data_IF_649158787368
#
_entry.id   IF_649158787368
#
_cell.length_a   1.000
_cell.length_b   1.000
_cell.length_c   1.000
_cell.angle_alpha   90.00
_cell.angle_beta   90.00
_cell.angle_gamma   90.00
#
_symmetry.space_group_name_H-M   'P 1'
#
loop_
_entity.id
_entity.type
_entity.pdbx_description
1 polymer ?
#
# COMPACT_ATOMS: atom_id res chain seq x y z
N UNK A 1 9.76 -3.94 4.08
CA UNK A 1 10.85 -3.28 3.57
C UNK A 1 10.60 -2.19 2.23
N UNK A 2 11.20 -1.02 3.00
CA UNK A 2 11.23 0.29 1.48
C UNK A 2 12.23 -0.10 0.60
N UNK A 3 11.46 0.00 -0.49
CA UNK A 3 12.38 0.18 -2.00
C UNK A 3 13.44 1.43 -1.76
N UNK A 4 14.46 1.23 -2.40
CA UNK A 4 15.49 2.59 -3.08
C UNK A 4 14.49 3.72 -3.31
N UNK A 5 13.72 2.93 -4.57
CA UNK A 5 12.77 4.05 -5.10
C UNK A 5 11.57 3.62 -4.49
N UNK A 6 10.54 4.75 -3.85
CA UNK A 6 9.60 5.24 -3.69
C UNK A 6 8.52 4.87 -4.62
N UNK A 7 7.53 4.62 -3.61
CA UNK A 7 6.25 3.93 -4.19
C UNK A 7 4.98 4.32 -3.62
N UNK A 8 5.41 5.56 -2.60
CA UNK A 8 3.89 6.31 -2.21
C UNK A 8 3.05 6.99 -3.49
N UNK A 9 2.10 7.45 -2.81
CA UNK A 9 1.50 8.97 -3.45
C UNK A 9 2.47 9.87 -3.76
N UNK A 10 2.53 10.28 -5.30
CA UNK A 10 2.75 11.00 -5.62
C UNK A 10 4.42 10.88 -5.75
N UNK A 11 4.82 9.62 -5.79
CA UNK A 11 6.67 9.50 -5.75
C UNK A 11 6.96 8.92 -6.85
N UNK A 12 6.23 8.20 -7.70
CA UNK A 12 5.50 8.09 -9.45
C UNK A 12 5.18 9.07 -10.40
N UNK A 13 5.42 9.12 -11.49
CA UNK A 13 4.59 9.37 -12.57
C UNK A 13 4.98 8.72 -13.92
N UNK A 14 3.94 8.47 -14.38
CA UNK A 14 3.78 7.90 -15.93
C UNK A 14 3.40 8.69 -17.13
N UNK A 15 3.41 8.53 -18.41
CA UNK A 15 2.79 8.62 -19.40
C UNK A 15 2.93 7.66 -20.67
N UNK A 16 2.51 8.24 -21.45
CA UNK A 16 2.16 7.61 -22.31
C UNK A 16 2.20 8.15 -23.91
N UNK A 17 2.62 7.79 -25.00
CA UNK A 17 2.34 8.37 -26.55
C UNK A 17 1.75 6.97 -27.59
N UNK A 18 0.34 7.01 -28.00
CA UNK A 18 0.07 5.87 -29.08
C UNK A 18 0.55 6.42 -30.26
N UNK A 19 0.95 7.67 -30.43
CA UNK A 19 1.32 8.06 -31.85
C UNK A 19 2.75 9.40 -31.40
N UNK A 20 3.49 9.12 -31.79
CA UNK A 20 4.78 10.34 -31.70
C UNK A 20 6.07 10.36 -31.36
N UNK A 21 6.71 11.81 -32.12
CA UNK A 21 7.94 11.61 -31.59
C UNK A 21 8.44 12.21 -30.60
N UNK A 22 7.70 11.89 -29.16
CA UNK A 22 8.34 12.46 -28.16
C UNK A 22 7.41 11.94 -27.01
N UNK A 23 7.58 11.97 -26.12
CA UNK A 23 6.68 11.56 -24.48
C UNK A 23 7.13 12.48 -23.83
N UNK A 24 6.41 13.65 -22.85
CA UNK A 24 6.49 14.14 -22.00
C UNK A 24 5.34 13.65 -20.66
N UNK A 25 6.42 13.64 -19.99
CA UNK A 25 6.21 13.01 -18.51
C UNK A 25 6.47 14.03 -17.39
N UNK A 26 5.23 14.12 -16.95
CA UNK A 26 5.16 15.04 -15.95
C UNK A 26 6.21 14.72 -14.34
N UNK A 27 5.91 15.82 -13.97
CA UNK A 27 7.08 15.34 -12.37
C UNK A 27 6.17 14.61 -11.24
N UNK A 28 6.82 13.34 -10.46
CA UNK A 28 6.05 12.95 -9.40
C UNK A 28 6.03 14.06 -8.53
N UNK A 29 4.81 14.35 -8.18
CA UNK A 29 4.51 15.20 -7.37
C UNK A 29 5.10 15.54 -5.66
N UNK A 30 5.79 14.58 -5.10
CA UNK A 30 6.38 14.28 -4.45
C UNK A 30 7.56 15.07 -4.01
N UNK A 31 8.58 15.05 -5.45
CA UNK A 31 9.29 15.45 -5.97
C UNK A 31 9.90 16.62 -4.95
N UNK A 32 11.54 16.41 -4.79
CA UNK A 32 12.11 18.29 -3.92
C UNK A 32 13.59 18.20 -4.27
N UNK A 33 13.87 19.13 -4.36
CA UNK A 33 15.71 19.89 -4.61
C UNK A 33 16.42 18.10 -3.97
N UNK A 34 17.62 17.53 -3.99
CA UNK A 34 18.50 16.63 -3.95
C UNK A 34 17.71 15.65 -4.01
N UNK A 35 16.60 15.06 -4.50
CA UNK A 35 16.49 13.52 -4.62
C UNK A 35 16.55 13.18 -5.76
N UNK A 36 16.74 11.79 -6.25
CA UNK A 36 17.09 11.15 -7.21
C UNK A 36 16.13 10.40 -8.14
N UNK A 37 16.13 10.49 -9.26
CA UNK A 37 15.07 10.59 -10.08
C UNK A 37 15.71 9.25 -10.77
N UNK A 38 14.75 8.17 -11.15
CA UNK A 38 15.05 7.37 -12.11
C UNK A 38 13.81 7.55 -13.01
N UNK A 39 14.35 7.21 -14.58
CA UNK A 39 12.85 7.08 -15.25
C UNK A 39 13.18 5.68 -17.15
N UNK A 40 12.60 5.26 -16.38
CA UNK A 40 12.17 3.79 -17.78
C UNK A 40 11.49 4.35 -18.82
N UNK A 41 11.78 4.41 -19.80
CA UNK A 41 11.42 4.62 -21.25
C UNK A 41 11.63 3.81 -22.48
N UNK A 42 10.36 3.17 -22.55
CA UNK A 42 10.07 2.58 -24.04
C UNK A 42 9.59 3.32 -24.89
N UNK A 43 10.40 2.77 -26.04
CA UNK A 43 9.63 3.00 -27.71
C UNK A 43 9.54 2.09 -28.87
N UNK A 44 8.17 1.23 -29.11
CA UNK A 44 8.20 0.74 -29.86
C UNK A 44 7.98 1.32 -31.23
N UNK A 45 8.18 0.80 -32.87
CA UNK A 45 8.73 1.02 -33.85
C UNK A 45 8.93 2.30 -33.86
N UNK A 46 10.37 2.41 -33.40
CA UNK A 46 10.78 4.23 -33.27
C UNK A 46 12.48 3.79 -33.63
N UNK A 47 13.40 4.96 -34.36
CA UNK A 47 14.51 4.76 -34.31
C UNK A 47 15.54 4.12 -33.95
N UNK A 48 15.54 4.08 -32.35
CA UNK A 48 16.26 3.80 -31.44
C UNK A 48 15.69 5.09 -29.96
N UNK A 49 17.02 4.72 -29.09
CA UNK A 49 16.96 4.87 -27.61
C UNK A 49 17.00 6.69 -27.97
N UNK A 50 16.69 7.17 -26.77
CA UNK A 50 16.56 8.83 -26.91
C UNK A 50 18.46 9.12 -26.16
N UNK A 51 19.43 8.72 -27.34
CA UNK A 51 20.58 9.27 -26.46
C UNK A 51 20.70 10.50 -26.55
N UNK A 52 20.08 11.34 -26.26
CA UNK A 52 19.89 13.28 -25.77
C UNK A 52 18.63 12.89 -25.02
N UNK A 53 19.08 12.56 -24.08
CA UNK A 53 17.80 13.15 -23.02
C UNK A 53 17.14 14.20 -22.33
N UNK A 54 16.29 14.34 -22.25
CA UNK A 54 16.21 15.98 -21.47
C UNK A 54 17.10 16.60 -20.18
N UNK A 55 17.67 18.14 -20.40
CA UNK A 55 19.00 18.67 -19.55
C UNK A 55 18.99 17.72 -18.45
N UNK A 56 19.92 17.78 -17.82
CA UNK A 56 20.26 17.41 -16.67
C UNK A 56 20.23 15.70 -16.26
N UNK A 57 19.33 14.70 -17.13
CA UNK A 57 19.20 13.42 -16.88
C UNK A 57 20.27 12.73 -17.92
N UNK A 58 20.83 11.34 -17.34
CA UNK A 58 22.22 10.39 -17.88
C UNK A 58 21.62 9.44 -17.98
N UNK A 59 21.55 8.60 -19.41
CA UNK A 59 21.25 7.60 -20.07
C UNK A 59 22.37 6.56 -19.09
N UNK A 60 21.89 5.50 -18.11
CA UNK A 60 22.51 4.48 -17.84
C UNK A 60 22.92 3.38 -18.55
N UNK A 61 21.89 2.91 -19.56
CA UNK A 61 21.59 2.13 -20.62
C UNK A 61 20.62 1.74 -21.09
N UNK A 62 20.56 0.67 -22.24
CA UNK A 62 19.51 0.43 -23.22
C UNK A 62 20.04 -0.58 -24.17
N UNK A 63 18.88 -1.64 -24.15
CA UNK A 63 19.43 -2.49 -25.38
C UNK A 63 19.70 -1.76 -26.67
N UNK A 64 20.60 -2.80 -27.55
CA UNK A 64 20.77 -2.66 -29.15
C UNK A 64 19.16 -2.95 -29.50
N UNK A 65 19.00 -1.86 -30.41
CA UNK A 65 18.16 -2.28 -31.14
C UNK A 65 17.26 -3.33 -31.54
N UNK A 66 16.14 -3.48 -30.84
CA UNK A 66 15.41 -4.65 -31.39
C UNK A 66 14.57 -4.73 -32.52
N UNK A 67 14.07 -5.83 -33.02
CA UNK A 67 12.34 -5.28 -34.17
C UNK A 67 11.37 -5.51 -33.54
N UNK A 68 11.50 -5.39 -31.64
CA UNK A 68 10.35 -5.18 -30.93
C UNK A 68 10.49 -3.68 -30.45
N UNK A 69 11.39 -2.76 -30.49
CA UNK A 69 11.68 -1.30 -29.73
C UNK A 69 12.76 -1.86 -29.19
N UNK A 70 12.87 -0.59 -27.98
CA UNK A 70 14.05 -0.79 -26.75
C UNK A 70 13.15 0.37 -25.69
N UNK A 71 14.57 0.17 -24.18
CA UNK A 71 13.79 0.50 -22.90
C UNK A 71 15.10 0.88 -22.46
N UNK A 72 15.45 1.87 -22.37
CA UNK A 72 16.32 2.89 -21.51
C UNK A 72 15.75 3.19 -20.15
N UNK A 73 17.05 3.54 -19.29
CA UNK A 73 16.92 3.75 -18.33
C UNK A 73 17.86 4.54 -17.92
N UNK A 74 17.12 5.90 -17.48
CA UNK A 74 17.69 7.19 -17.17
C UNK A 74 17.40 7.61 -15.67
N UNK A 75 18.71 8.59 -15.30
CA UNK A 75 18.65 9.21 -14.35
C UNK A 75 18.86 10.71 -13.83
N UNK A 76 18.15 11.24 -13.08
CA UNK A 76 18.15 12.74 -12.71
C UNK A 76 19.07 12.73 -11.33
N UNK A 77 19.90 13.99 -11.12
CA UNK A 77 19.89 14.60 -9.80
C UNK A 77 19.37 15.93 -9.60
N UNK A 78 18.05 16.22 -9.13
CA UNK A 78 17.57 17.14 -9.18
C UNK A 78 18.10 18.27 -8.17
N UNK A 79 18.08 19.23 -9.32
CA UNK A 79 18.95 20.74 -8.85
C UNK A 79 18.83 21.53 -7.60
N UNK A 80 19.32 22.13 -6.86
CA UNK A 80 19.05 23.11 -5.46
C UNK A 80 18.11 23.98 -6.29
N UNK A 81 18.37 24.13 -7.33
CA UNK A 81 16.62 25.40 -7.58
C UNK A 81 15.66 24.99 -8.34
N UNK A 82 15.11 22.93 -7.62
CA UNK A 82 14.05 22.74 -7.40
C UNK A 82 13.42 21.67 -9.18
N UNK A 83 12.84 21.38 -8.88
CA UNK A 83 12.65 20.27 -10.21
C UNK A 83 11.57 21.15 -10.89
N UNK A 84 11.97 20.39 -12.62
CA UNK A 84 11.48 20.65 -13.69
C UNK A 84 9.90 20.46 -13.29
N UNK A 85 8.58 21.13 -14.28
CA UNK A 85 7.22 20.42 -13.79
C UNK A 85 6.93 19.22 -14.39
N UNK A 86 7.82 19.28 -15.83
CA UNK A 86 7.86 17.83 -16.54
C UNK A 86 8.87 17.87 -17.92
N UNK A 87 9.56 16.22 -17.96
CA UNK A 87 10.35 16.56 -18.56
C UNK A 87 10.23 15.54 -20.50
N UNK A 88 10.41 16.41 -21.65
CA UNK A 88 10.43 15.91 -22.85
C UNK A 88 11.09 14.83 -23.28
N UNK A 89 11.56 13.80 -23.87
CA UNK A 89 12.24 12.85 -24.04
C UNK A 89 11.55 13.36 -26.06
N UNK A 90 12.81 13.36 -26.84
CA UNK A 90 12.03 13.42 -28.08
C UNK A 90 12.78 13.00 -29.17
N UNK A 91 12.66 12.06 -29.95
CA UNK A 91 13.12 10.96 -30.57
C UNK A 91 11.93 10.27 -32.10
N UNK A 92 12.68 9.29 -32.06
CA UNK A 92 11.99 8.67 -33.42
C UNK A 92 10.39 8.35 -33.35
N UNK A 93 9.46 8.24 -34.78
CA UNK A 93 8.26 8.54 -34.96
C UNK A 93 7.79 6.72 -33.94
N UNK A 94 7.30 6.79 -33.05
CA UNK A 94 6.65 5.05 -32.66
C UNK A 94 5.55 5.43 -31.59
N UNK A 95 5.25 4.71 -30.55
CA UNK A 95 4.76 4.47 -28.95
C UNK A 95 5.72 4.15 -28.25
N UNK A 96 5.30 5.39 -26.97
CA UNK A 96 6.62 5.25 -26.29
C UNK A 96 5.51 5.10 -24.85
N UNK A 97 6.60 4.70 -23.82
CA UNK A 97 6.18 4.16 -22.72
C UNK A 97 7.03 4.74 -21.57
N UNK A 98 6.55 5.59 -20.46
CA UNK A 98 7.67 5.88 -19.59
C UNK A 98 6.94 5.80 -18.03
N UNK A 99 7.53 5.43 -17.09
CA UNK A 99 7.75 5.88 -15.87
C UNK A 99 8.94 6.39 -15.00
N UNK A 100 8.13 7.23 -14.72
CA UNK A 100 9.55 8.43 -13.44
C UNK A 100 9.48 8.25 -11.99
N UNK A 101 10.26 7.67 -10.89
CA UNK A 101 10.25 7.08 -9.95
C UNK A 101 11.40 8.12 -8.94
N UNK A 102 10.95 8.38 -8.11
CA UNK A 102 11.95 8.88 -7.09
C UNK A 102 12.76 8.31 -6.14
N UNK A 103 13.85 8.64 -5.75
CA UNK A 103 14.62 8.07 -5.22
C UNK A 103 15.61 9.37 -4.11
N UNK A 104 15.38 8.70 -2.42
CA UNK A 104 16.67 9.20 -1.78
C UNK A 104 17.69 8.59 -1.28
N UNK A 105 17.75 7.10 -1.80
CA UNK A 105 18.61 6.52 -1.09
C UNK A 105 19.48 5.94 -2.35
N UNK A 106 19.39 6.30 -3.80
CA UNK A 106 20.40 5.95 -4.43
C UNK A 106 21.92 6.52 -4.40
N UNK A 107 22.91 5.89 -4.71
CA UNK A 107 24.58 6.80 -4.89
C UNK A 107 24.26 7.71 -5.96
N UNK A 108 25.61 8.55 -5.97
CA UNK A 108 25.96 9.50 -6.81
C UNK A 108 25.95 9.03 -7.99
N UNK A 109 25.09 10.10 -8.91
CA UNK A 109 25.09 8.94 -10.54
C UNK A 109 26.80 8.98 -11.54
N UNK A 110 27.61 9.58 -10.79
CA UNK A 110 28.91 9.01 -11.26
C UNK A 110 29.43 7.93 -10.59
N UNK A 111 28.92 7.58 -9.74
CA UNK A 111 29.72 5.79 -9.04
C UNK A 111 28.13 5.03 -9.14
N UNK A 112 27.04 5.20 -9.61
CA UNK A 112 25.73 4.60 -9.38
C UNK A 112 25.65 3.39 -10.05
N UNK A 113 26.02 3.34 -10.75
CA UNK A 113 25.93 2.07 -11.55
C UNK A 113 26.82 0.97 -11.28
N UNK A 114 26.07 -0.33 -10.54
CA UNK A 114 27.29 -1.68 -9.95
C UNK A 114 27.26 -2.70 -11.34
N UNK A 115 26.02 -3.04 -12.13
CA UNK A 115 25.98 -3.94 -13.00
C UNK A 115 25.30 -4.03 -14.10
N UNK A 116 24.93 -3.74 -14.89
CA UNK A 116 24.42 -3.78 -15.62
C UNK A 116 24.10 -5.33 -16.46
N UNK A 117 22.99 -5.62 -16.42
CA UNK A 117 22.44 -7.14 -16.73
C UNK A 117 22.39 -7.59 -18.21
N UNK A 118 22.55 -8.93 -18.69
CA UNK A 118 22.11 -8.80 -20.49
C UNK A 118 20.60 -8.52 -20.80
N UNK A 119 20.48 -8.00 -22.01
CA UNK A 119 19.20 -8.24 -22.52
C UNK A 119 18.62 -9.76 -22.48
N UNK A 120 17.28 -9.43 -22.49
CA UNK A 120 16.50 -10.94 -22.82
C UNK A 120 14.95 -10.10 -23.88
N UNK A 121 14.56 -10.91 -24.36
CA UNK A 121 13.57 -10.84 -24.80
C UNK A 121 12.10 -12.08 -24.63
N UNK A 122 11.08 -11.86 -25.03
CA UNK A 122 10.10 -12.85 -24.92
C UNK A 122 10.38 -14.02 -25.68
N UNK A 123 9.92 -14.69 -23.83
CA UNK A 123 9.68 -16.61 -24.63
C UNK A 123 8.10 -16.70 -25.00
N UNK A 124 7.88 -16.75 -26.40
CA UNK A 124 6.70 -17.18 -26.99
C UNK A 124 6.25 -18.69 -26.85
N UNK A 125 5.89 -18.86 -25.32
CA UNK A 125 5.33 -20.07 -25.00
C UNK A 125 3.49 -20.12 -25.30
N UNK A 126 3.41 -20.44 -25.73
CA UNK A 126 1.44 -20.14 -25.94
C UNK A 126 0.66 -20.28 -24.95
N UNK A 127 1.03 -21.08 -23.57
CA UNK A 127 0.42 -21.15 -22.42
C UNK A 127 1.17 -20.81 -21.29
N UNK A 128 2.54 -20.09 -21.48
CA UNK A 128 3.49 -19.23 -20.53
C UNK A 128 4.47 -18.30 -21.15
N UNK A 129 4.10 -17.48 -21.71
CA UNK A 129 4.25 -16.09 -22.61
C UNK A 129 5.60 -15.24 -21.35
N UNK A 130 6.58 -14.75 -20.78
CA UNK A 130 7.69 -14.80 -20.22
C UNK A 130 8.79 -13.84 -20.42
N UNK A 131 8.88 -12.71 -19.73
CA UNK A 131 10.38 -12.51 -19.83
C UNK A 131 11.56 -12.66 -18.91
N UNK A 132 12.30 -13.85 -19.31
CA UNK A 132 13.11 -13.92 -17.92
C UNK A 132 14.28 -13.28 -17.57
N UNK A 133 14.68 -12.55 -17.06
CA UNK A 133 15.85 -12.04 -17.15
C UNK A 133 16.76 -12.39 -16.59
N UNK A 134 17.94 -12.04 -17.44
CA UNK A 134 19.57 -12.50 -16.87
C UNK A 134 19.75 -12.41 -15.55
N UNK A 135 20.33 -13.33 -14.58
CA UNK A 135 20.47 -13.14 -13.71
C UNK A 135 22.16 -11.92 -13.97
N UNK A 136 22.20 -11.23 -12.67
CA UNK A 136 23.04 -9.90 -12.24
C UNK A 136 24.02 -10.40 -10.83
N UNK A 137 25.40 -10.57 -10.76
CA UNK A 137 25.78 -10.85 -9.61
C UNK A 137 26.33 -9.36 -9.24
N UNK A 138 25.78 -9.30 -8.38
CA UNK A 138 26.04 -7.65 -7.22
C UNK A 138 27.68 -8.13 -7.03
N UNK A 139 28.44 -6.47 -7.38
CA UNK A 139 29.76 -6.41 -6.73
C UNK A 139 29.56 -6.01 -5.39
N UNK A 140 29.09 -5.60 -4.57
CA UNK A 140 28.42 -4.39 -3.40
C UNK A 140 27.50 -5.10 -2.60
N UNK A 141 27.61 -4.98 -1.57
CA UNK A 141 26.69 -5.31 -0.08
C UNK A 141 25.68 -4.06 -0.18
N UNK A 142 24.13 -4.30 -0.51
CA UNK A 142 23.34 -3.27 -0.69
C UNK A 142 22.98 -2.40 -1.76
N UNK A 143 22.17 -3.32 -3.21
CA UNK A 143 21.88 -2.77 -4.17
C UNK A 143 20.88 -2.65 -4.31
N UNK A 144 20.03 -2.27 -5.28
CA UNK A 144 18.82 -1.92 -5.55
C UNK A 144 19.12 -2.78 -7.55
N UNK A 145 17.95 -3.94 -7.23
CA UNK A 145 18.08 -5.07 -8.15
C UNK A 145 16.75 -4.38 -9.41
N UNK A 146 16.57 -3.46 -9.80
CA UNK A 146 16.22 -2.97 -11.18
C UNK A 146 15.73 -3.84 -12.48
N UNK A 147 14.35 -4.39 -12.31
CA UNK A 147 13.87 -5.20 -13.41
C UNK A 147 12.88 -3.80 -14.16
N UNK A 148 13.51 -4.38 -15.70
CA UNK A 148 12.44 -3.42 -16.42
C UNK A 148 12.19 -4.37 -17.24
N UNK A 149 10.79 -4.29 -17.82
CA UNK A 149 10.41 -4.98 -18.93
C UNK A 149 9.27 -4.73 -19.70
N UNK A 150 9.31 -4.62 -21.07
CA UNK A 150 8.16 -4.24 -21.92
C UNK A 150 7.34 -5.23 -22.46
N UNK A 151 6.38 -5.17 -22.56
CA UNK A 151 5.08 -6.30 -23.72
C UNK A 151 4.65 -5.73 -24.67
N UNK A 152 4.35 -6.48 -26.03
CA UNK A 152 3.65 -5.79 -27.22
C UNK A 152 2.35 -6.40 -27.20
N UNK A 153 1.14 -6.16 -27.07
CA UNK A 153 0.05 -7.38 -27.14
C UNK A 153 -0.67 -7.31 -28.98
N UNK A 154 -0.96 -8.30 -29.24
CA UNK A 154 -1.47 -8.58 -30.48
C UNK A 154 -2.99 -7.72 -30.74
N UNK A 155 -3.60 -7.49 -29.45
CA UNK A 155 -5.07 -7.02 -28.87
C UNK A 155 -5.01 -5.89 -28.04
N UNK A 156 -6.21 -5.20 -28.14
CA UNK A 156 -6.40 -3.85 -27.08
C UNK A 156 -6.49 -3.90 -25.64
N UNK A 157 -5.98 -5.36 -25.39
CA UNK A 157 -5.78 -6.32 -23.73
C UNK A 157 -4.91 -5.60 -23.07
N UNK A 158 -5.21 -4.47 -22.20
CA UNK A 158 -4.06 -3.52 -21.33
C UNK A 158 -3.17 -4.80 -20.86
N UNK A 159 -1.98 -5.23 -20.87
CA UNK A 159 -1.45 -6.60 -20.44
C UNK A 159 -0.13 -5.95 -19.97
N UNK A 160 -0.13 -6.00 -18.27
CA UNK A 160 1.23 -5.74 -17.77
C UNK A 160 1.77 -7.06 -17.33
N UNK A 161 3.37 -6.62 -17.47
CA UNK A 161 3.80 -7.94 -16.65
C UNK A 161 3.86 -7.92 -15.33
N UNK A 162 3.47 -8.75 -14.47
CA UNK A 162 3.73 -8.59 -12.95
C UNK A 162 5.17 -9.89 -12.78
N UNK A 163 5.98 -9.04 -12.07
CA UNK A 163 7.19 -9.40 -11.38
C UNK A 163 7.02 -10.38 -11.05
N UNK A 164 8.34 -11.54 -10.33
CA UNK A 164 8.11 -12.07 -9.26
C UNK A 164 7.63 -11.47 -7.70
N UNK A 165 7.25 -12.23 -6.82
CA UNK A 165 6.85 -12.00 -5.08
C UNK A 165 7.66 -11.50 -4.43
N UNK A 166 8.80 -11.42 -5.01
CA UNK A 166 10.56 -10.81 -4.28
C UNK A 166 10.36 -9.03 -5.13
N UNK A 167 9.94 -8.82 -5.65
CA UNK A 167 9.93 -8.17 -6.50
C UNK A 167 8.72 -6.61 -6.31
N UNK A 168 9.07 -5.69 -5.89
CA UNK A 168 7.98 -4.49 -5.55
C UNK A 168 7.83 -3.61 -6.88
N UNK A 169 6.63 -4.02 -7.22
CA UNK A 169 6.35 -2.95 -8.67
C UNK A 169 6.55 -1.42 -8.32
N UNK A 170 7.33 -1.06 -8.86
CA UNK A 170 7.28 0.64 -8.52
C UNK A 170 6.44 1.81 -9.25
N UNK A 171 5.93 0.76 -10.80
CA UNK A 171 5.64 1.07 -12.02
C UNK A 171 5.10 0.65 -12.98
N UNK A 172 3.88 0.70 -13.47
CA UNK A 172 3.46 -0.06 -14.66
C UNK A 172 2.70 0.98 -15.36
N UNK A 173 2.90 1.36 -16.82
CA UNK A 173 2.26 1.95 -17.84
C UNK A 173 1.48 1.72 -19.04
N UNK A 174 0.85 1.69 -19.46
CA UNK A 174 0.25 0.77 -21.09
C UNK A 174 -0.34 1.96 -22.04
N UNK A 175 0.25 2.06 -23.74
CA UNK A 175 -0.84 2.84 -24.02
C UNK A 175 -1.65 2.06 -24.54
N UNK A 176 -3.02 2.54 -24.22
CA UNK A 176 -4.13 2.10 -25.23
C UNK A 176 -4.07 2.80 -26.54
N UNK A 177 -4.43 1.57 -27.33
CA UNK A 177 -5.46 1.46 -28.92
C UNK A 177 -5.71 0.69 -29.01
N UNK A 178 -7.10 0.67 -29.62
CA UNK A 178 -8.28 -0.59 -30.00
C UNK A 178 -7.65 -1.97 -30.60
N UNK A 179 -6.25 -1.85 -31.44
CA UNK A 179 -6.07 -2.83 -32.10
C UNK A 179 -4.96 -3.42 -30.88
N UNK A 180 -3.74 -2.74 -30.84
CA UNK A 180 -2.11 -3.41 -29.79
C UNK A 180 -1.61 -2.20 -28.79
N UNK A 181 -1.58 -2.37 -27.71
CA UNK A 181 -0.97 -2.16 -26.63
C UNK A 181 0.55 -2.44 -26.15
N UNK A 182 1.30 -1.18 -25.78
CA UNK A 182 2.33 -1.74 -25.45
C UNK A 182 2.58 -1.71 -23.86
N UNK A 183 2.99 -2.28 -22.94
CA UNK A 183 2.73 -2.45 -21.33
C UNK A 183 4.44 -2.13 -21.14
N UNK A 184 4.74 -1.08 -20.28
CA UNK A 184 6.36 -1.21 -19.13
C UNK A 184 5.56 -1.90 -18.15
N UNK A 185 6.82 -2.42 -17.40
CA UNK A 185 6.57 -2.73 -16.00
C UNK A 185 7.62 -2.08 -15.30
N UNK A 186 8.26 -1.64 -14.42
CA UNK A 186 9.46 -1.13 -14.12
C UNK A 186 9.43 -1.76 -12.16
N UNK A 187 10.11 -2.92 -12.03
CA UNK A 187 9.84 -3.36 -10.29
C UNK A 187 11.14 -3.59 -10.01
N UNK A 188 11.33 -3.26 -8.50
CA UNK A 188 12.45 -3.33 -7.50
C UNK A 188 12.55 -4.35 -6.69
N UNK A 189 14.20 -4.84 -6.24
CA UNK A 189 14.16 -5.35 -4.90
C UNK A 189 15.66 -4.97 -4.22
N UNK A 190 15.38 -4.74 -3.05
CA UNK A 190 16.64 -4.25 -2.08
C UNK A 190 17.50 -5.63 -1.68
N UNK A 191 18.65 -5.60 -2.69
CA UNK A 191 19.67 -6.73 -1.90
C UNK A 191 20.91 -6.80 -1.25
N UNK A 192 20.48 -7.27 -0.26
CA UNK A 192 21.37 -7.25 1.20
C UNK A 192 22.81 -7.78 1.11
N UNK A 193 22.96 -9.19 0.68
CA UNK A 193 24.41 -9.56 0.70
C UNK A 193 24.63 -9.61 -0.91
N UNK A 194 25.87 -9.32 -0.79
CA UNK A 194 26.34 -9.53 -2.58
C UNK A 194 26.43 -11.14 -2.58
N UNK A 195 26.79 -10.90 -4.22
CA UNK A 195 26.82 -12.13 -4.32
C UNK A 195 24.93 -12.77 -4.81
N UNK A 196 24.48 -11.78 -5.09
CA UNK A 196 22.85 -12.35 -5.31
C UNK A 196 22.78 -12.93 -6.48
N UNK A 197 22.01 -14.03 -6.68
CA UNK A 197 22.41 -15.17 -8.17
C UNK A 197 20.55 -15.59 -8.32
N UNK A 198 20.52 -16.14 -9.98
CA UNK A 198 19.37 -16.22 -10.02
C UNK A 198 18.46 -14.73 -10.87
N UNK A 199 17.47 -15.74 -12.13
CA UNK A 199 16.95 -14.87 -12.88
C UNK A 199 15.81 -14.79 -12.20
N UNK A 200 15.07 -13.32 -12.90
CA UNK A 200 13.81 -12.98 -12.69
C UNK A 200 12.85 -12.78 -13.94
N UNK A 201 11.74 -13.56 -13.38
CA UNK A 201 10.69 -14.02 -14.71
C UNK A 201 9.40 -13.30 -14.64
N UNK A 202 9.13 -12.15 -15.50
CA UNK A 202 8.08 -11.89 -15.35
C UNK A 202 7.46 -12.07 -16.57
N UNK A 203 5.96 -12.14 -16.05
CA UNK A 203 4.49 -13.17 -17.01
C UNK A 203 3.49 -12.08 -16.88
N UNK A 204 2.47 -12.40 -17.76
CA UNK A 204 1.61 -11.25 -17.81
C UNK A 204 0.36 -12.37 -16.54
N UNK A 205 -0.75 -11.38 -16.27
CA UNK A 205 -1.69 -12.04 -15.72
C UNK A 205 -2.18 -13.38 -15.84
N UNK A 206 -2.40 -13.53 -14.59
CA UNK A 206 -2.67 -15.31 -14.91
C UNK A 206 -4.22 -15.33 -15.76
N UNK A 207 -4.99 -14.48 -16.15
CA UNK A 207 -6.08 -14.95 -16.94
C UNK A 207 -5.33 -13.97 -18.47
N UNK A 208 -4.46 -13.79 -18.80
CA UNK A 208 -3.92 -13.06 -20.16
C UNK A 208 -4.76 -14.14 -21.15
N UNK A 209 -5.21 -13.65 -22.47
CA UNK A 209 -5.70 -14.69 -22.96
C UNK A 209 -4.48 -15.88 -24.04
N UNK A 210 -4.55 -16.32 -24.45
CA UNK A 210 -3.11 -17.69 -25.26
C UNK A 210 -3.37 -16.31 -26.52
N UNK A 211 -2.22 -15.95 -26.78
CA UNK A 211 -1.82 -15.77 -28.11
C UNK A 211 -1.67 -14.17 -28.18
N UNK A 212 -1.95 -13.44 -26.66
CA UNK A 212 -2.49 -11.99 -26.91
C UNK A 212 -0.85 -11.35 -26.46
N UNK A 213 0.37 -11.82 -26.08
CA UNK A 213 1.51 -10.80 -25.86
C UNK A 213 2.11 -11.63 -27.29
N UNK A 214 2.30 -10.75 -27.96
CA UNK A 214 2.90 -10.76 -29.18
C UNK A 214 5.05 -10.82 -29.08
N UNK A 215 5.20 -9.93 -28.70
CA UNK A 215 6.47 -9.47 -28.41
C UNK A 215 6.81 -8.71 -26.82
N UNK A 216 7.84 -8.99 -26.54
CA UNK A 216 8.48 -8.35 -25.43
C UNK A 216 9.99 -8.51 -25.01
N UNK A 217 10.40 -7.25 -24.22
CA UNK A 217 11.88 -7.54 -23.79
C UNK A 217 12.02 -6.91 -22.60
N UNK A 218 13.30 -7.29 -21.75
CA UNK A 218 13.72 -6.51 -20.23
C UNK A 218 15.14 -6.76 -20.24
N UNK A 219 15.23 -6.24 -18.87
CA UNK A 219 16.65 -6.35 -18.45
C UNK A 219 16.79 -6.22 -17.62
N UNK A 220 17.60 -6.81 -16.18
CA UNK A 220 17.98 -5.95 -15.28
C UNK A 220 19.09 -5.32 -14.83
N UNK A 221 19.03 -4.08 -14.15
CA UNK A 221 20.10 -3.75 -13.69
C UNK A 221 20.52 -3.18 -12.25
N UNK A 222 21.70 -3.57 -11.56
CA UNK A 222 22.00 -3.18 -10.19
C UNK A 222 22.11 -1.65 -10.30
N UNK A 223 21.75 -1.53 -8.97
CA UNK A 223 22.35 0.18 -9.01
C UNK A 223 22.59 0.22 -7.62
N UNK A 224 23.74 1.26 -6.93
CA UNK A 224 24.17 1.40 -5.50
C UNK A 224 23.23 2.11 -5.05
N UNK A 225 22.77 2.31 -3.60
CA UNK A 225 22.18 2.69 -2.59
C UNK A 225 23.46 3.43 -1.91
N UNK A 226 23.30 5.05 -1.97
CA UNK A 226 24.13 5.07 -0.40
C UNK A 226 23.57 4.25 0.88
N UNK A 227 24.63 3.73 1.48
CA UNK A 227 24.55 2.55 2.60
C UNK A 227 24.19 3.51 3.90
N UNK A 228 22.97 3.84 3.26
CA UNK A 228 22.13 4.59 5.15
C UNK A 228 21.93 3.12 5.68
N UNK A 229 22.75 2.87 6.85
CA UNK A 229 22.44 1.92 7.87
C UNK A 229 20.93 1.71 7.98
N UNK A 230 19.94 0.72 7.47
CA UNK A 230 18.80 0.33 7.71
C UNK A 230 19.08 0.08 9.71
N UNK A 231 19.32 1.29 10.07
CA UNK A 231 18.77 1.14 11.64
C UNK A 231 17.15 0.26 11.86
N UNK A 232 17.62 -1.18 11.96
CA UNK A 232 16.18 -1.82 11.73
C UNK A 232 15.30 -1.12 12.88
N UNK A 233 14.04 -0.80 12.75
CA UNK A 233 13.76 0.12 13.23
C UNK A 233 13.01 -0.89 14.61
N UNK A 234 13.46 -0.58 15.90
CA UNK A 234 13.25 -1.15 16.90
C UNK A 234 11.94 -0.54 17.75
N UNK A 235 11.65 0.21 17.41
CA UNK A 235 10.81 1.83 17.39
C UNK A 235 9.43 1.12 17.94
N UNK A 236 8.86 0.59 19.39
CA UNK A 236 7.49 0.28 19.25
C UNK A 236 6.36 1.33 18.96
N UNK A 237 5.16 1.43 18.23
CA UNK A 237 4.05 2.23 18.17
C UNK A 237 3.87 2.79 19.59
N UNK A 238 3.66 3.74 19.67
CA UNK A 238 2.51 4.64 20.91
C UNK A 238 0.87 4.42 20.49
N UNK A 239 0.65 3.74 21.25
CA UNK A 239 -1.19 3.29 21.42
C UNK A 239 -1.86 3.91 22.69
N UNK A 240 -3.22 4.16 22.56
CA UNK A 240 -4.06 4.91 23.42
C UNK A 240 -5.59 4.39 23.43
N UNK A 241 -6.76 3.99 24.29
CA UNK A 241 -7.97 4.54 23.68
C UNK A 241 -8.28 5.56 24.59
N UNK A 242 -9.14 6.18 23.66
CA UNK A 242 -9.65 7.55 24.18
C UNK A 242 -11.47 7.12 24.39
N UNK A 243 -12.11 6.31 23.48
CA UNK A 243 -13.36 6.21 23.78
C UNK A 243 -13.62 4.74 23.91
N UNK A 244 -14.16 3.74 24.49
CA UNK A 244 -15.26 4.21 25.83
C UNK A 244 -14.17 4.75 26.82
N UNK A 245 -14.90 6.12 27.68
CA UNK A 245 -13.73 6.44 28.78
C UNK A 245 -13.99 4.92 29.84
N UNK A 246 -12.67 4.92 30.91
CA UNK A 246 -13.31 3.88 31.86
C UNK A 246 -14.20 4.03 32.71
N UNK A 247 -14.83 3.07 33.05
CA UNK A 247 -15.48 2.65 33.51
C UNK A 247 -17.45 3.06 32.74
N UNK A 248 -17.03 3.89 31.81
CA UNK A 248 -17.97 3.96 30.95
C UNK A 248 -19.51 3.00 30.59
N UNK A 249 -20.42 3.39 30.91
CA UNK A 249 -21.90 2.16 30.30
C UNK A 249 -22.16 2.42 28.84
N UNK A 250 -22.51 0.97 28.31
CA UNK A 250 -22.76 1.80 26.47
C UNK A 250 -23.24 0.15 26.74
N UNK A 251 -24.27 0.21 25.00
CA UNK A 251 -25.28 -0.05 24.53
C UNK A 251 -25.24 0.38 23.49
N UNK A 252 -25.98 -0.61 22.62
CA UNK A 252 -25.90 -0.83 21.17
C UNK A 252 -24.81 -0.75 20.72
N UNK A 253 -24.57 0.15 19.36
CA UNK A 253 -23.40 0.50 18.69
C UNK A 253 -22.59 1.48 19.12
N UNK A 254 -21.44 1.20 19.89
CA UNK A 254 -19.83 1.73 20.08
C UNK A 254 -18.86 1.85 19.51
N UNK A 255 -18.89 3.01 19.23
CA UNK A 255 -17.42 3.58 18.39
C UNK A 255 -16.43 3.45 19.72
N UNK A 256 -15.21 2.55 19.29
CA UNK A 256 -13.79 2.25 19.83
C UNK A 256 -12.87 3.61 19.12
N UNK A 257 -12.11 4.16 19.73
CA UNK A 257 -11.63 5.34 19.07
C UNK A 257 -10.17 5.56 20.32
N UNK A 258 -9.39 5.85 19.48
CA UNK A 258 -7.68 6.43 20.57
C UNK A 258 -6.82 7.03 20.00
N UNK A 259 -5.74 7.30 20.09
CA UNK A 259 -4.31 7.78 19.67
C UNK A 259 -3.60 6.46 19.28
N UNK A 260 -3.26 6.74 18.08
CA UNK A 260 -1.80 6.16 17.45
C UNK A 260 -0.73 6.38 16.68
N UNK A 261 0.37 6.44 17.47
CA UNK A 261 2.00 7.08 16.34
C UNK A 261 3.14 6.15 16.56
N UNK A 262 3.95 5.86 15.47
CA UNK A 262 5.23 5.92 15.56
C UNK A 262 5.82 6.51 14.56
N UNK A 263 7.78 6.23 15.00
CA UNK A 263 8.45 7.11 14.75
C UNK A 263 8.73 6.83 13.06
N UNK A 264 8.41 5.91 12.51
CA UNK A 264 8.68 5.00 11.32
C UNK A 264 6.85 5.04 10.29
N UNK A 265 6.21 4.60 11.33
CA UNK A 265 4.62 4.55 10.90
C UNK A 265 3.85 3.10 11.23
N UNK A 266 2.64 3.31 11.50
CA UNK A 266 1.58 2.03 12.12
C UNK A 266 1.50 1.43 10.73
N UNK A 267 1.24 0.15 10.79
CA UNK A 267 0.69 -0.50 9.95
C UNK A 267 -0.67 -0.87 10.28
N UNK A 268 -1.21 -1.65 11.21
CA UNK A 268 -2.66 -1.74 11.62
C UNK A 268 -2.62 -1.99 13.25
N UNK A 269 -3.97 -1.70 13.49
CA UNK A 269 -4.74 -1.76 14.55
C UNK A 269 -5.19 -2.89 15.00
N UNK A 270 -5.01 -3.52 15.75
CA UNK A 270 -6.08 -4.81 15.69
C UNK A 270 -7.31 -5.07 17.14
N UNK A 271 -8.77 -4.73 17.42
CA UNK A 271 -9.21 -4.78 18.74
C UNK A 271 -9.90 -5.61 19.14
N UNK A 272 -10.06 -5.99 20.17
CA UNK A 272 -10.78 -6.80 20.95
C UNK A 272 -11.15 -6.54 22.03
N UNK A 273 -12.15 -7.52 22.25
CA UNK A 273 -13.26 -7.00 23.52
C UNK A 273 -13.82 -8.07 24.38
N UNK A 274 -13.20 -8.45 25.23
CA UNK A 274 -13.79 -9.56 27.17
C UNK A 274 -12.53 -10.92 25.37
N UNK A 275 -11.93 -10.56 25.19
CA UNK A 275 -10.91 -11.65 24.23
C UNK A 275 -11.55 -11.76 23.06
N UNK A 276 -12.63 -11.82 22.59
CA UNK A 276 -13.26 -11.87 21.09
C UNK A 276 -12.85 -10.52 20.42
N UNK A 277 -12.01 -10.80 19.25
CA UNK A 277 -11.80 -10.48 18.00
C UNK A 277 -12.73 -9.45 17.72
N UNK A 278 -12.82 -8.23 17.44
CA UNK A 278 -13.24 -7.14 16.55
C UNK A 278 -12.74 -7.25 15.20
N UNK A 279 -11.07 -7.25 15.14
CA UNK A 279 -10.57 -7.15 14.00
C UNK A 279 -10.01 -5.22 13.49
N UNK A 280 -9.25 -5.50 12.17
CA UNK A 280 -8.80 -4.39 12.21
C UNK A 280 -9.33 -2.77 12.32
N UNK A 281 -8.97 -1.84 12.92
CA UNK A 281 -9.60 -0.31 13.02
C UNK A 281 -9.21 0.19 12.26
N UNK A 282 -9.75 1.36 11.39
CA UNK A 282 -9.98 2.28 10.51
C UNK A 282 -8.59 3.36 11.33
N UNK A 283 -7.74 3.58 10.27
CA UNK A 283 -6.44 4.33 11.15
C UNK A 283 -6.81 5.89 9.79
N UNK A 284 -6.47 7.19 10.67
CA UNK A 284 -7.11 7.81 10.24
C UNK A 284 -5.82 9.20 10.42
N UNK A 285 -4.42 9.72 10.08
CA UNK A 285 -3.50 10.58 11.12
C UNK A 285 -3.20 9.29 12.12
N UNK A 286 -3.41 10.43 13.06
CA UNK A 286 -3.13 9.50 14.43
C UNK A 286 -3.80 9.29 15.85
N UNK A 287 -5.11 8.86 14.51
CA UNK A 287 -6.03 9.05 15.49
C UNK A 287 -6.29 7.64 14.72
N UNK A 288 -7.49 6.11 15.35
CA UNK A 288 -7.52 5.02 14.93
C UNK A 288 -9.14 5.16 15.39
N UNK A 289 -10.04 4.33 14.98
CA UNK A 289 -11.64 4.15 14.93
C UNK A 289 -11.94 2.55 14.55
N UNK A 290 -12.79 1.74 15.62
CA UNK A 290 -14.00 0.72 15.18
C UNK A 290 -15.51 0.79 15.78
N UNK A 291 -16.09 0.11 15.16
CA UNK A 291 -17.44 0.16 15.54
C UNK A 291 -17.35 -1.15 16.44
N UNK A 292 -18.49 -1.22 17.31
CA UNK A 292 -18.52 -2.04 18.11
C UNK A 292 -20.47 -2.52 18.23
N UNK A 293 -20.56 -3.59 18.13
CA UNK A 293 -22.27 -4.19 18.53
C UNK A 293 -22.01 -4.60 19.53
N UNK A 294 -22.58 -3.97 20.88
CA UNK A 294 -22.50 -4.53 22.04
C UNK A 294 -24.05 -5.61 22.14
N UNK A 295 -24.78 -5.29 21.41
CA UNK A 295 -26.24 -6.18 21.87
C UNK A 295 -26.29 -7.48 21.82
N UNK A 296 -25.07 -8.15 21.23
CA UNK A 296 -25.06 -9.82 21.17
C UNK A 296 -24.17 -10.15 22.48
N UNK A 297 -23.44 -9.09 23.57
CA UNK A 297 -22.80 -9.42 24.30
C UNK A 297 -23.70 -9.01 25.92
N UNK A 298 -23.30 -10.29 26.73
CA UNK A 298 -23.70 -10.12 28.44
C UNK A 298 -23.69 -8.67 28.75
N UNK A 299 -24.48 -7.95 29.64
CA UNK A 299 -24.12 -7.18 30.54
C UNK A 299 -23.09 -7.38 31.84
N UNK A 300 -22.62 -6.59 31.83
CA UNK A 300 -21.26 -6.49 32.97
C UNK A 300 -20.21 -6.20 32.55
N UNK A 301 -19.26 -6.00 33.08
CA UNK A 301 -17.22 -4.95 32.85
C UNK A 301 -17.15 -6.23 31.74
N UNK A 302 -16.37 -5.33 30.86
CA UNK A 302 -15.35 -5.88 30.11
C UNK A 302 -14.30 -5.01 29.68
N UNK A 303 -13.18 -5.83 29.32
CA UNK A 303 -11.31 -4.87 29.04
C UNK A 303 -11.71 -4.57 27.10
N UNK A 304 -11.96 -3.56 26.81
CA UNK A 304 -11.23 -3.97 25.00
C UNK A 304 -9.96 -3.66 25.62
N UNK A 305 -9.38 -4.36 24.38
CA UNK A 305 -7.88 -4.50 24.18
C UNK A 305 -7.40 -3.93 23.11
N UNK A 306 -6.59 -3.10 22.74
CA UNK A 306 -5.79 -2.39 20.80
C UNK A 306 -4.63 -2.92 21.20
N UNK A 307 -4.43 -3.48 20.19
CA UNK A 307 -2.69 -3.75 19.55
C UNK A 307 -2.05 -2.98 18.55
N UNK A 308 -1.54 -2.26 18.59
CA UNK A 308 -0.78 -1.72 17.07
C UNK A 308 0.49 -2.37 16.99
N UNK A 309 0.43 -2.28 15.62
CA UNK A 309 1.91 -3.15 15.11
C UNK A 309 2.65 -2.13 13.90
N UNK A 310 3.64 -1.99 13.64
CA UNK A 310 4.48 -1.09 12.76
C UNK A 310 4.55 -2.33 11.72
N UNK A 311 5.61 -1.52 10.59
CA UNK A 311 5.87 -2.17 9.45
C UNK A 311 7.29 -2.98 9.89
N UNK A 312 7.87 -2.28 10.55
CA UNK A 312 8.93 -3.75 11.17
C UNK A 312 8.94 -4.63 11.52
N UNK A 313 7.58 -4.58 12.56
CA UNK A 313 6.83 -5.55 13.06
C UNK A 313 6.59 -5.47 14.98
N UNK A 314 6.96 -4.08 15.62
CA UNK A 314 7.23 -4.04 16.24
C UNK A 314 5.37 -3.83 17.07
N UNK A 315 5.42 -4.05 18.39
CA UNK A 315 4.28 -3.99 18.89
C UNK A 315 3.44 -3.35 20.12
N UNK A 316 2.64 -2.68 20.49
CA UNK A 316 2.23 -2.09 21.42
C UNK A 316 0.45 -2.61 21.78
N UNK A 317 0.30 -2.49 23.52
CA UNK A 317 -1.17 -2.58 23.62
C UNK A 317 -1.79 -1.47 24.98
N UNK A 318 -2.37 -1.27 24.56
CA UNK A 318 -3.11 -0.42 25.15
C UNK A 318 -4.35 -1.22 25.77
N UNK A 319 -4.83 -1.19 27.17
CA UNK A 319 -6.31 -1.87 27.84
C UNK A 319 -7.20 -0.74 28.03
N UNK A 320 -8.28 -1.56 28.34
CA UNK A 320 -9.54 -0.21 28.86
C UNK A 320 -11.13 -0.95 29.49
N UNK A 321 -11.23 -0.54 30.31
CA UNK A 321 -12.37 -1.46 31.25
C UNK A 321 -13.92 -0.73 30.24
N UNK A 322 -14.87 -0.80 30.29
CA UNK A 322 -15.91 -0.58 30.16
C UNK A 322 -17.23 -1.40 30.52
N UNK A 323 -18.68 -0.71 30.70
CA UNK A 323 -19.44 -1.95 31.46
C UNK A 323 -20.45 -1.96 30.48
N UNK A 324 -21.26 -3.42 29.51
CA UNK A 324 -22.13 -3.59 28.81
C UNK A 324 -23.23 -3.30 29.37
N UNK A 325 -24.69 -2.92 28.94
CA UNK A 325 -25.51 -2.75 29.92
C UNK A 325 -26.86 -2.71 28.69
N UNK A 326 -26.91 -3.69 28.10
CA UNK A 326 -27.79 -3.84 26.81
C UNK A 326 -29.24 -4.25 27.78
N UNK A 327 -30.18 -3.15 27.69
CA UNK A 327 -31.35 -3.33 28.43
C UNK A 327 -31.99 -3.54 27.39
N UNK A 328 -32.73 -4.98 28.29
CA UNK A 328 -33.60 -5.91 27.41
C UNK A 328 -34.84 -4.89 26.59
N UNK A 329 -34.79 -5.16 25.54
CA UNK A 329 -35.61 -4.63 24.75
C UNK A 329 -37.39 -4.88 24.62
N UNK A 330 -37.98 -4.08 25.61
CA UNK A 330 -39.35 -3.87 25.08
C UNK A 330 -40.09 -4.71 26.66
N UNK A 331 -39.42 -4.86 27.71
CA UNK A 331 -40.66 -4.89 29.01
C UNK A 331 -41.48 -3.73 28.78
N UNK A 332 -42.69 -3.67 28.20
CA UNK A 332 -43.73 -2.37 28.29
C UNK A 332 -44.01 -2.93 29.85
N UNK A 333 -44.02 -2.13 30.69
CA UNK A 333 -44.24 -1.73 31.78
C UNK A 333 -45.83 -1.44 31.40
N UNK A 334 -46.95 -2.09 30.97
CA UNK A 334 -48.07 -1.42 31.01
C UNK A 334 -48.36 -0.99 31.99
N UNK A 335 -48.64 0.44 32.18
CA UNK A 335 -49.00 1.17 33.56
C UNK A 335 -50.58 0.44 33.52
N UNK A 336 -50.29 0.07 35.00
CA UNK A 336 -51.72 -0.82 35.30
C UNK A 336 -52.34 0.77 35.21
N UNK A 337 -53.56 0.77 33.85
CA UNK A 337 -54.15 2.11 34.03
C UNK A 337 -55.10 2.26 35.35
N UNK A 338 -54.83 3.02 36.27
CA UNK A 338 -55.11 3.53 37.50
C UNK A 338 -56.78 3.78 37.59
N UNK A 339 -57.43 2.83 37.44
CA UNK A 339 -59.17 2.93 36.97
C UNK A 339 -59.42 4.26 38.48
N UNK A 340 -60.21 5.33 37.62
CA UNK A 340 -60.72 6.48 38.70
C UNK A 340 -61.07 5.61 40.20
N UNK A 341 -60.41 6.22 41.22
CA UNK A 341 -60.85 5.93 42.43
C UNK A 341 -62.67 6.40 42.49
N UNK A 342 -63.56 5.59 42.41
CA UNK A 342 -64.64 5.57 43.29
C UNK A 342 -64.50 4.31 44.23
N UNK A 343 -64.21 4.13 45.48
CA UNK A 343 -64.68 4.24 46.57
C UNK A 343 -63.61 4.33 47.56
N UNK A 344 -63.83 4.52 48.79
CA UNK A 344 -62.85 4.61 50.30
C UNK A 344 -62.51 3.27 50.43
N UNK A 345 -61.37 2.95 50.64
CA UNK A 345 -60.39 1.89 51.22
C UNK A 345 -60.75 1.84 52.31
N UNK A 346 -60.92 0.83 52.29
CA UNK A 346 -61.11 -0.17 53.86
C UNK A 346 -59.04 -0.14 54.52
N UNK A 347 -59.50 -0.55 55.72
CA UNK A 347 -57.95 -0.20 56.36
C UNK A 347 -57.16 -1.66 56.47
N UNK A 348 -57.81 -2.80 56.00
CA UNK A 348 -57.36 -3.62 56.20
C UNK A 348 -56.88 -3.84 54.54
N UNK A 349 -57.08 -2.85 53.52
CA UNK A 349 -56.37 -3.20 52.28
C UNK A 349 -54.63 -2.35 52.41
N UNK A 350 -54.45 -1.72 53.42
CA UNK A 350 -53.39 -0.54 53.64
C UNK A 350 -52.40 -1.65 53.98
N UNK A 351 -52.76 -2.37 55.07
CA UNK A 351 -51.20 -3.85 55.38
C UNK A 351 -50.86 -4.28 54.84
N UNK A 352 -51.79 -4.72 53.41
CA UNK A 352 -51.18 -5.94 52.42
C UNK A 352 -50.36 -4.62 51.40
N UNK A 353 -50.41 -3.60 51.25
CA UNK A 353 -49.37 -3.14 50.43
C UNK A 353 -48.33 -2.29 51.26
N UNK A 354 -48.40 -2.58 52.33
CA UNK A 354 -47.02 -2.11 53.51
C UNK A 354 -46.00 -3.60 53.29
N UNK A 355 -46.87 -4.72 53.41
CA UNK A 355 -46.36 -5.91 53.28
C UNK A 355 -45.04 -6.49 52.09
N UNK A 356 -45.81 -5.63 51.28
CA UNK A 356 -45.48 -5.52 49.57
C UNK A 356 -44.24 -4.79 49.71
N UNK A 357 -44.06 -3.38 50.19
CA UNK A 357 -43.07 -3.06 50.54
C UNK A 357 -42.44 -3.26 51.35
N UNK A 358 -42.50 -3.81 52.53
CA UNK A 358 -41.54 -4.44 53.43
C UNK A 358 -40.52 -5.56 52.31
N UNK A 359 -41.78 -6.39 52.04
CA UNK A 359 -40.75 -7.73 51.09
C UNK A 359 -40.40 -7.43 50.19
N UNK A 360 -40.08 -5.88 49.71
CA UNK A 360 -39.17 -5.46 48.45
C UNK A 360 -37.87 -4.97 49.12
N UNK A 361 -37.95 -4.03 50.03
CA UNK A 361 -37.28 -3.44 51.23
C UNK A 361 -36.15 -4.75 52.21
N UNK A 362 -36.51 -5.62 52.30
CA UNK A 362 -35.86 -6.88 52.29
C UNK A 362 -35.01 -7.98 51.58
N UNK A 363 -35.34 -8.09 50.28
CA UNK A 363 -34.85 -8.79 49.23
C UNK A 363 -34.10 -7.83 48.99
N UNK A 364 -33.85 -6.25 49.23
CA UNK A 364 -32.61 -5.24 48.91
C UNK A 364 -31.51 -5.20 49.67
N UNK A 365 -32.07 -5.50 50.79
CA UNK A 365 -30.89 -5.41 51.96
C UNK A 365 -31.04 -3.60 52.36
N UNK A 366 -32.06 -3.01 51.88
CA UNK A 366 -32.40 -1.60 52.46
C UNK A 366 -33.15 -1.20 53.65
#
# INVERSE_FOLDING_TARGET
MAGALLTGSGDTSSATAASGTSITVPRPTSTVAGDRLVAVVHGRNNSGPYTAPPSGWVLLGHPAETTVGWVGVYVHEVPSGGPAASWVWAGGSGRHTAVVARSQDLAPISSLVDVVGAYTTLIQASTDPRVVLSEVVTSESHTLLLAVASINTTDASPTRLVPPAEMTTVGSVNTATGASDTGLTVAQALQVPSGATGTRTLRPPANTPAGSVGSGMGWLLALKTVNKPSIADTTAPTISIAEPASGQVVAGTVTISGLVADDVGVDYVDVTVGGVALGRATIAGSTWTRSWDTTARGNGSVTISATARDTAGNTASATRSTTVANGSAGGSLTPLALAPRDRPRDIAQMDADLDVVLAWLDANGL
#
